data_IF_741574107008
#
_entry.id   IF_741574107008
#
_cell.length_a   1.000
_cell.length_b   1.000
_cell.length_c   1.000
_cell.angle_alpha   90.00
_cell.angle_beta   90.00
_cell.angle_gamma   90.00
#
_symmetry.space_group_name_H-M   'P 1'
#
loop_
_entity.id
_entity.type
_entity.pdbx_description
1 polymer ?
#
# COMPACT_ATOMS: atom_id res chain seq x y z
N UNK A 1 11.60 37.34 -13.74
CA UNK A 1 11.95 35.99 -13.25
C UNK A 1 11.17 34.50 -14.15
N UNK A 2 11.52 33.97 -14.89
CA UNK A 2 10.38 32.80 -15.71
C UNK A 2 10.26 31.97 -14.68
N UNK A 3 9.43 31.75 -14.33
CA UNK A 3 8.71 30.30 -13.52
C UNK A 3 8.30 29.04 -14.72
N UNK A 4 9.32 28.04 -14.86
CA UNK A 4 9.16 27.35 -15.53
C UNK A 4 8.44 26.61 -14.51
N UNK A 5 6.90 26.27 -14.89
CA UNK A 5 6.16 25.23 -14.39
C UNK A 5 6.41 23.91 -15.60
N UNK A 6 7.19 23.47 -15.14
CA UNK A 6 7.53 21.85 -15.30
C UNK A 6 6.04 21.38 -15.02
N UNK A 7 4.99 21.11 -16.20
CA UNK A 7 3.87 20.21 -16.54
C UNK A 7 4.35 19.29 -16.51
N UNK A 8 4.66 18.14 -15.83
CA UNK A 8 4.63 16.62 -15.45
C UNK A 8 3.38 16.31 -15.72
N UNK A 9 3.05 16.21 -16.85
CA UNK A 9 1.72 14.85 -16.76
C UNK A 9 1.71 13.76 -16.10
N UNK A 10 1.41 13.42 -14.85
CA UNK A 10 1.34 12.35 -14.44
C UNK A 10 0.27 11.22 -15.42
N UNK A 11 1.00 9.69 -15.36
CA UNK A 11 0.85 8.72 -16.20
C UNK A 11 -0.87 8.61 -15.47
N UNK A 12 -1.81 8.94 -16.44
CA UNK A 12 -3.12 8.27 -15.87
C UNK A 12 -3.22 6.62 -15.72
N UNK A 13 -3.49 5.81 -15.21
CA UNK A 13 -3.49 4.59 -14.82
C UNK A 13 -4.96 4.46 -15.05
N UNK A 14 -5.19 3.13 -15.74
CA UNK A 14 -6.74 2.31 -15.98
C UNK A 14 -6.62 0.58 -15.80
N UNK A 15 -7.65 0.69 -15.97
CA UNK A 15 -7.59 -1.39 -15.52
C UNK A 15 -6.81 -1.87 -15.85
N UNK A 16 -6.68 -1.85 -17.60
CA UNK A 16 -5.67 -2.40 -18.12
C UNK A 16 -4.42 -2.43 -18.05
N UNK A 17 -3.84 -1.48 -17.01
CA UNK A 17 -2.54 -1.46 -16.66
C UNK A 17 -2.52 -2.24 -15.37
N UNK A 18 -3.51 -2.79 -14.61
CA UNK A 18 -3.36 -3.38 -13.79
C UNK A 18 -3.57 -5.28 -14.17
N UNK A 19 -2.58 -6.21 -13.78
CA UNK A 19 -2.86 -7.17 -14.68
C UNK A 19 -2.21 -8.45 -13.19
N UNK A 20 -3.27 -8.58 -12.29
CA UNK A 20 -3.34 -9.46 -11.00
C UNK A 20 -3.89 -10.75 -11.74
N UNK A 21 -3.56 -11.35 -11.45
CA UNK A 21 -3.66 -12.61 -11.23
C UNK A 21 -3.89 -13.88 -10.67
N UNK A 22 -5.00 -14.48 -9.28
CA UNK A 22 -6.10 -14.40 -10.19
C UNK A 22 -6.57 -12.66 -10.00
N UNK A 23 -7.63 -12.43 -11.13
CA UNK A 23 -8.34 -11.37 -10.98
C UNK A 23 -9.33 -10.97 -9.39
N UNK A 24 -8.74 -9.91 -8.81
CA UNK A 24 -9.94 -9.46 -7.98
C UNK A 24 -11.52 -9.73 -8.05
N UNK A 25 -12.10 -9.62 -7.44
CA UNK A 25 -13.83 -9.71 -7.88
C UNK A 25 -13.73 -8.27 -7.96
N UNK A 26 -13.30 -7.04 -7.52
CA UNK A 26 -13.53 -5.99 -7.81
C UNK A 26 -12.48 -5.32 -8.02
N UNK A 27 -11.93 -4.33 -9.19
CA UNK A 27 -10.74 -3.43 -9.15
C UNK A 27 -11.43 -2.17 -9.68
N UNK A 28 -10.72 -0.98 -8.87
CA UNK A 28 -11.12 0.29 -9.13
C UNK A 28 -10.44 1.48 -9.44
N UNK A 29 -9.90 1.76 -10.77
CA UNK A 29 -8.78 2.61 -10.52
C UNK A 29 -9.34 4.15 -10.54
N UNK A 30 -8.47 5.01 -9.58
CA UNK A 30 -8.86 6.62 -9.34
C UNK A 30 -7.72 6.99 -9.67
N UNK A 31 -7.64 8.36 -9.77
CA UNK A 31 -6.72 9.20 -10.50
C UNK A 31 -5.71 9.27 -8.62
N UNK A 32 -4.21 9.41 -9.19
CA UNK A 32 -3.11 9.97 -8.09
C UNK A 32 -2.59 8.14 -7.86
N UNK A 33 -0.99 8.52 -7.31
CA UNK A 33 -0.25 7.54 -7.44
C UNK A 33 0.28 7.42 -5.88
N UNK A 34 0.15 6.18 -5.17
CA UNK A 34 0.73 5.82 -4.09
C UNK A 34 2.55 5.73 -4.12
N UNK A 35 3.87 6.52 -4.14
CA UNK A 35 4.91 6.38 -4.19
C UNK A 35 5.74 5.85 -3.13
N UNK A 36 6.00 4.64 -2.98
CA UNK A 36 6.77 4.29 -1.97
C UNK A 36 8.56 5.15 -1.79
N UNK A 37 8.73 5.42 -0.47
CA UNK A 37 10.06 6.06 -0.57
C UNK A 37 10.97 5.15 0.55
N UNK A 38 12.57 5.55 1.05
CA UNK A 38 13.23 5.30 2.19
C UNK A 38 12.52 5.96 3.49
N UNK A 39 11.31 6.63 3.57
CA UNK A 39 10.74 7.30 4.52
C UNK A 39 9.38 6.78 4.77
N UNK A 40 8.91 5.87 4.00
CA UNK A 40 7.38 5.22 3.97
C UNK A 40 7.72 4.06 5.33
N UNK A 41 6.63 4.64 5.65
CA UNK A 41 6.63 3.23 7.11
C UNK A 41 5.79 2.51 7.29
N UNK A 42 5.73 1.48 8.19
CA UNK A 42 4.92 0.23 8.35
C UNK A 42 4.32 0.77 9.57
N UNK A 43 2.82 0.86 9.60
CA UNK A 43 1.91 0.94 11.00
C UNK A 43 2.14 -0.58 11.80
N UNK A 44 2.40 -0.68 12.51
CA UNK A 44 1.89 -2.02 13.42
C UNK A 44 1.13 -1.86 14.65
N UNK A 45 0.19 -2.16 15.58
CA UNK A 45 -0.10 -2.26 16.26
C UNK A 45 -0.60 -3.46 17.26
N UNK A 46 -0.17 -4.38 16.40
CA UNK A 46 -0.56 -5.64 17.06
C UNK A 46 0.55 -6.99 16.34
N UNK A 47 0.39 -8.42 16.71
CA UNK A 47 0.90 -9.75 16.51
C UNK A 47 1.05 -9.88 14.72
N UNK A 48 -0.21 -9.64 14.39
CA UNK A 48 -0.44 -10.10 12.84
C UNK A 48 0.24 -9.06 11.61
N UNK A 49 -0.38 -7.25 12.28
CA UNK A 49 0.15 -6.22 11.44
C UNK A 49 1.85 -6.36 11.27
N UNK A 50 2.31 -6.74 12.47
CA UNK A 50 3.77 -6.79 12.69
C UNK A 50 4.14 -8.29 11.59
N UNK A 51 3.76 -9.42 11.66
CA UNK A 51 4.25 -10.41 10.94
C UNK A 51 3.76 -10.14 9.17
N UNK A 52 2.70 -9.43 8.74
CA UNK A 52 2.30 -9.40 7.20
C UNK A 52 3.06 -8.08 7.12
N UNK A 53 3.65 -7.07 7.62
CA UNK A 53 4.43 -5.69 7.24
C UNK A 53 5.94 -6.24 7.50
N UNK A 54 6.14 -7.15 8.22
CA UNK A 54 7.69 -7.90 8.02
C UNK A 54 7.85 -8.79 6.57
N UNK A 55 6.83 -9.28 6.43
CA UNK A 55 6.91 -10.22 5.18
C UNK A 55 7.24 -9.53 3.77
N UNK A 56 6.18 -8.03 3.92
CA UNK A 56 6.58 -7.38 2.54
C UNK A 56 7.84 -6.47 2.70
N UNK A 57 8.09 -5.88 4.46
CA UNK A 57 9.58 -4.72 4.02
C UNK A 57 10.31 -5.98 3.51
N UNK A 58 10.31 -6.85 3.57
CA UNK A 58 11.55 -7.91 3.31
C UNK A 58 11.45 -8.48 1.81
N UNK A 59 10.59 -8.40 1.22
CA UNK A 59 10.45 -8.37 -0.63
C UNK A 59 10.91 -6.87 -0.83
N UNK A 60 11.02 -5.56 -0.31
CA UNK A 60 11.73 -3.89 -0.59
C UNK A 60 12.81 -4.22 -0.15
N UNK A 61 13.39 -5.48 0.70
CA UNK A 61 15.24 -5.51 1.01
C UNK A 61 15.57 -6.29 -0.51
N UNK A 62 14.70 -7.56 -0.75
CA UNK A 62 15.36 -7.99 -1.94
C UNK A 62 14.94 -7.04 -3.46
N UNK A 63 14.20 -6.64 -3.67
CA UNK A 63 13.67 -5.90 -4.95
C UNK A 63 14.54 -4.78 -4.91
N UNK A 64 14.06 -4.06 -4.03
CA UNK A 64 14.82 -2.47 -4.04
C UNK A 64 16.13 -2.15 -3.26
N UNK A 65 16.99 -2.84 -2.07
CA UNK A 65 17.86 -2.93 -1.82
C UNK A 65 17.94 -2.09 -0.55
N UNK A 66 16.40 -1.93 -0.05
CA UNK A 66 16.39 -1.51 1.15
C UNK A 66 15.25 -1.36 1.65
N UNK A 67 15.20 -1.29 3.30
CA UNK A 67 13.69 -1.66 4.12
C UNK A 67 13.19 -0.31 4.81
N UNK A 68 12.00 -0.25 4.40
CA UNK A 68 11.04 0.49 5.16
C UNK A 68 10.93 0.40 6.56
N UNK A 69 10.83 1.47 7.31
CA UNK A 69 10.60 1.20 8.66
C UNK A 69 8.92 0.74 9.13
N UNK A 70 9.42 0.20 10.33
CA UNK A 70 8.14 0.10 11.19
C UNK A 70 7.44 1.55 12.41
N UNK A 71 6.65 1.77 12.65
CA UNK A 71 5.64 2.42 13.40
C UNK A 71 5.29 2.31 14.20
N UNK A 72 4.78 2.57 15.66
CA UNK A 72 3.79 2.42 16.49
C UNK A 72 2.58 3.14 16.21
N UNK A 73 2.81 4.11 15.71
CA UNK A 73 1.98 5.42 15.67
C UNK A 73 1.55 5.82 14.40
N UNK A 74 0.03 5.96 13.68
CA UNK A 74 0.26 6.82 12.80
C UNK A 74 0.19 7.62 11.98
N UNK A 75 1.20 7.67 10.92
CA UNK A 75 1.29 9.08 10.07
C UNK A 75 0.04 9.89 9.45
N UNK A 76 0.60 10.68 9.11
CA UNK A 76 -0.14 11.63 8.64
C UNK A 76 0.07 11.33 7.00
N UNK A 77 1.08 11.04 6.69
CA UNK A 77 0.85 10.67 4.87
C UNK A 77 1.65 9.33 5.04
N UNK A 78 2.45 8.93 3.49
CA UNK A 78 3.77 8.22 3.35
C UNK A 78 3.64 6.78 4.82
N UNK A 79 2.24 6.06 4.55
CA UNK A 79 2.32 4.93 5.16
C UNK A 79 1.63 3.75 5.20
N UNK A 80 1.96 2.65 5.05
CA UNK A 80 1.22 1.24 4.82
C UNK A 80 0.53 0.89 6.33
N UNK A 81 -0.80 0.34 6.49
CA UNK A 81 -0.94 -0.44 7.31
C UNK A 81 -1.73 -1.54 6.93
N UNK A 82 -1.69 -2.27 8.10
CA UNK A 82 -2.76 -3.63 7.62
C UNK A 82 -4.23 -3.53 8.98
N UNK A 83 -5.68 -3.61 8.52
CA UNK A 83 -6.34 -3.58 9.41
C UNK A 83 -6.99 -5.01 9.71
N UNK A 84 -7.65 -5.10 10.71
CA UNK A 84 -8.58 -6.24 10.56
C UNK A 84 -9.95 -5.99 10.59
N UNK A 85 -10.72 -6.67 9.70
CA UNK A 85 -12.03 -7.05 9.62
C UNK A 85 -12.37 -7.91 10.09
N UNK A 86 -13.59 -8.47 11.11
CA UNK A 86 -14.08 -9.88 11.06
C UNK A 86 -15.17 -10.16 10.31
N UNK A 87 -15.72 -8.99 9.74
CA UNK A 87 -16.69 -9.19 9.19
C UNK A 87 -16.26 -9.59 7.41
N UNK A 88 -15.29 -9.69 7.23
CA UNK A 88 -15.02 -10.07 5.75
C UNK A 88 -14.84 -12.18 5.85
N UNK A 89 -14.67 -12.32 4.53
CA UNK A 89 -14.75 -14.01 4.65
C UNK A 89 -13.22 -14.45 5.15
N UNK A 90 -13.31 -15.54 5.03
CA UNK A 90 -11.93 -15.87 5.04
C UNK A 90 -10.64 -15.63 3.87
N UNK A 91 -9.94 -15.24 3.75
CA UNK A 91 -8.54 -14.89 2.55
C UNK A 91 -9.83 -13.42 1.78
N UNK A 92 -10.49 -13.24 2.22
CA UNK A 92 -10.92 -11.87 1.96
C UNK A 92 -10.28 -10.51 2.09
N UNK A 93 -9.89 -9.77 1.64
CA UNK A 93 -9.23 -8.75 1.29
C UNK A 93 -9.52 -7.47 0.64
N UNK A 94 -9.52 -6.25 0.87
CA UNK A 94 -9.85 -5.18 0.65
C UNK A 94 -8.07 -4.36 0.29
N UNK A 95 -7.80 -3.89 -0.70
CA UNK A 95 -6.50 -2.77 -0.72
C UNK A 95 -6.97 -2.12 -1.19
N UNK A 96 -6.74 -0.65 0.04
CA UNK A 96 -7.16 0.50 -0.55
C UNK A 96 -5.45 1.40 -0.98
N UNK A 97 -5.56 2.28 -2.02
CA UNK A 97 -4.49 2.72 -2.50
C UNK A 97 -4.77 4.43 -2.34
N UNK A 98 -3.95 5.37 -2.02
CA UNK A 98 -4.33 6.44 -2.62
C UNK A 98 -3.17 7.39 -2.09
N UNK A 99 -3.06 8.36 -2.54
CA UNK A 99 -1.29 8.97 -2.47
C UNK A 99 -0.92 9.40 -1.26
N UNK A 100 -1.75 9.11 -0.13
CA UNK A 100 -1.21 9.65 1.39
C UNK A 100 -1.09 8.23 2.14
N UNK A 101 -1.28 6.82 1.59
CA UNK A 101 -1.28 6.08 2.25
C UNK A 101 -1.74 4.90 1.61
N UNK A 102 -1.39 3.50 2.23
CA UNK A 102 -1.93 2.10 1.37
C UNK A 102 -2.22 1.50 2.89
N UNK A 103 -3.90 0.98 2.93
CA UNK A 103 -4.81 0.36 3.82
C UNK A 103 -5.18 -1.36 2.89
N UNK A 104 -4.58 -2.21 3.55
CA UNK A 104 -4.92 -3.49 3.58
C UNK A 104 -5.50 -4.15 4.64
N UNK A 105 -6.96 -4.25 4.39
CA UNK A 105 -7.73 -4.71 5.55
C UNK A 105 -8.58 -6.22 5.01
N UNK A 106 -8.34 -7.55 5.79
CA UNK A 106 -8.59 -8.65 5.77
C UNK A 106 -8.86 -8.97 7.26
N UNK A 107 -9.54 -10.12 6.99
CA UNK A 107 -10.23 -11.16 8.73
C UNK A 107 -9.21 -11.55 9.45
N UNK A 108 -7.90 -11.81 8.41
CA UNK A 108 -6.56 -12.56 9.31
C UNK A 108 -5.66 -12.97 7.81
N UNK A 109 -4.49 -13.83 8.66
CA UNK A 109 -3.42 -13.70 7.51
C UNK A 109 -3.54 -13.91 6.55
N UNK A 110 -4.60 -15.26 6.42
CA UNK A 110 -4.92 -15.97 5.26
C UNK A 110 -4.92 -14.81 3.62
N UNK A 111 -5.68 -13.46 4.13
CA UNK A 111 -6.58 -12.15 3.11
C UNK A 111 -5.42 -11.20 2.91
#
# INVERSE_FOLDING_TARGET
LAVLSSGYSQKTYTEKDIQIIPKPTQLVVKEGVFKFSKETKFVVSGDFQKEASSALIQKFETAAGWKPEIATAIQANNFVQFKVDPALKNEAYILDVNSKSITITAKGNAG
#
